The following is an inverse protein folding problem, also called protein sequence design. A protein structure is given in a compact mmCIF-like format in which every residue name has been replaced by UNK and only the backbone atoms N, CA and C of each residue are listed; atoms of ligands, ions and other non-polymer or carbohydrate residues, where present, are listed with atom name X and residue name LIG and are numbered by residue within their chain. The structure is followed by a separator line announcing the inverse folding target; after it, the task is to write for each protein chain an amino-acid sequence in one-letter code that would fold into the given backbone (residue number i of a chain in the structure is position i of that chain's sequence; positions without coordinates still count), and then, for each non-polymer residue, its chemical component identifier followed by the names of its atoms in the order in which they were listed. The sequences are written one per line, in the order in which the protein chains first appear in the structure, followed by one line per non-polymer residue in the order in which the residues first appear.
data_IF_940449620863
#
_entry.id   IF_940449620863
#
_cell.length_a   1.000
_cell.length_b   1.000
_cell.length_c   1.000
_cell.angle_alpha   90.00
_cell.angle_beta   90.00
_cell.angle_gamma   90.00
#
_symmetry.space_group_name_H-M   'P 1'
#
loop_
_entity.id
_entity.type
_entity.pdbx_description
1 polymer ?
#
# COMPACT_ATOMS: atom_id res chain seq x y z
N UNK A 1 -12.16 14.78 4.65
CA UNK A 1 -11.07 14.57 4.92
C UNK A 1 -10.54 14.70 3.79
N UNK A 2 -9.09 15.51 3.57
CA UNK A 2 -8.47 15.63 1.85
C UNK A 2 -8.29 14.60 1.74
N UNK A 3 -7.58 13.28 1.61
CA UNK A 3 -7.48 11.88 0.82
C UNK A 3 -8.65 11.81 0.37
N UNK A 4 -9.72 11.68 1.01
CA UNK A 4 -11.30 10.73 0.47
C UNK A 4 -11.78 12.41 -0.56
N UNK A 5 -11.67 13.62 -0.30
CA UNK A 5 -11.90 14.35 -1.25
C UNK A 5 -11.67 14.55 -3.07
N UNK A 6 -9.77 14.11 -2.17
CA UNK A 6 -8.94 13.89 -3.93
C UNK A 6 -9.53 12.83 -4.63
N UNK A 7 -9.97 11.65 -3.96
CA UNK A 7 -9.93 10.39 -4.55
C UNK A 7 -11.69 10.25 -5.75
N UNK A 8 -12.57 11.25 -4.55
CA UNK A 8 -13.79 11.91 -5.19
C UNK A 8 -13.87 13.09 -6.57
N UNK A 9 -12.71 13.82 -5.81
CA UNK A 9 -12.38 14.52 -7.59
C UNK A 9 -11.60 14.32 -8.26
N UNK A 10 -11.40 12.90 -8.21
CA UNK A 10 -10.48 12.15 -9.86
C UNK A 10 -11.19 10.71 -10.29
N UNK A 11 -12.80 10.88 -9.21
CA UNK A 11 -13.45 9.72 -9.98
C UNK A 11 -13.16 8.46 -9.30
N UNK A 12 -12.74 8.31 -7.80
CA UNK A 12 -12.38 7.26 -7.52
C UNK A 12 -12.91 7.10 -5.85
N UNK A 13 -14.36 7.42 -5.76
CA UNK A 13 -14.82 7.74 -4.72
C UNK A 13 -15.52 6.29 -4.42
N UNK A 14 -15.53 5.64 -5.61
CA UNK A 14 -16.22 3.93 -5.03
C UNK A 14 -15.00 3.54 -4.25
N UNK A 15 -13.57 3.76 -4.25
CA UNK A 15 -12.47 2.85 -3.46
C UNK A 15 -12.21 3.42 -2.49
N UNK A 16 -12.64 2.20 -1.47
CA UNK A 16 -12.44 2.12 0.00
C UNK A 16 -11.14 3.17 0.39
N UNK A 17 -11.18 3.87 1.20
CA UNK A 17 -9.77 4.97 1.98
C UNK A 17 -10.42 4.52 3.56
N UNK A 18 -8.67 3.80 3.97
CA UNK A 18 -8.85 3.13 5.38
C UNK A 18 -7.37 4.29 5.89
N UNK A 19 -7.75 5.05 6.66
CA UNK A 19 -6.94 5.40 7.40
C UNK A 19 -5.89 4.38 9.02
N UNK A 20 -4.60 4.27 8.27
CA UNK A 20 -4.21 3.23 9.41
C UNK A 20 -3.25 4.09 10.55
N UNK A 21 -3.61 3.41 11.52
CA UNK A 21 -3.06 4.18 12.84
C UNK A 21 -1.53 3.45 12.89
N UNK A 22 -0.38 3.88 12.10
CA UNK A 22 0.39 3.02 12.40
C UNK A 22 1.38 3.14 13.18
N UNK A 23 0.73 4.38 14.27
CA UNK A 23 1.73 4.42 15.51
C UNK A 23 1.11 4.27 16.83
N UNK A 24 0.09 3.92 16.76
CA UNK A 24 -0.83 3.81 17.97
C UNK A 24 -1.34 5.10 18.76
N UNK A 25 -1.47 5.73 17.78
CA UNK A 25 -1.45 7.40 18.54
C UNK A 25 -3.33 7.68 18.38
N UNK A 26 -4.10 6.97 18.18
CA UNK A 26 -5.73 6.93 17.95
C UNK A 26 -6.58 7.63 19.35
N UNK A 27 -5.55 6.71 20.23
CA UNK A 27 -5.91 6.83 21.57
C UNK A 27 -6.14 8.18 22.57
N UNK A 28 -4.70 8.82 21.57
CA UNK A 28 -3.95 10.28 22.34
C UNK A 28 -5.04 11.14 21.79
N UNK A 29 -5.66 11.28 20.69
CA UNK A 29 -6.05 12.32 20.21
C UNK A 29 -7.88 12.38 19.63
N UNK A 30 -8.46 10.93 20.04
CA UNK A 30 -9.67 10.49 19.21
C UNK A 30 -9.51 11.30 17.95
N UNK A 31 -8.28 10.98 17.17
CA UNK A 31 -8.46 11.64 15.58
C UNK A 31 -9.47 10.74 14.74
N UNK A 32 -10.32 11.40 14.14
CA UNK A 32 -11.18 10.59 13.48
C UNK A 32 -10.54 10.42 11.94
N UNK A 33 -9.63 10.56 11.63
CA UNK A 33 -8.56 10.22 10.61
C UNK A 33 -8.38 8.72 10.36
N UNK A 34 -8.47 8.08 11.68
CA UNK A 34 -7.93 6.53 12.08
C UNK A 34 -9.11 5.85 11.77
N UNK A 35 -9.18 5.13 10.58
CA UNK A 35 -10.36 4.50 11.17
C UNK A 35 -9.82 2.59 10.83
N UNK A 36 -8.44 2.45 10.71
CA UNK A 36 -8.10 0.86 10.75
C UNK A 36 -6.82 0.72 11.87
N UNK A 37 -6.56 0.16 12.62
CA UNK A 37 -5.38 -0.24 13.93
C UNK A 37 -4.67 -1.23 12.40
N UNK A 38 -3.24 -0.94 13.06
CA UNK A 38 -2.27 -2.32 12.76
C UNK A 38 -2.57 -3.84 12.49
N UNK A 39 -3.34 -4.12 13.61
CA UNK A 39 -4.05 -5.26 14.03
C UNK A 39 -5.21 -5.40 12.75
N UNK A 40 -5.87 -5.08 12.77
CA UNK A 40 -7.07 -4.74 11.76
C UNK A 40 -6.38 -5.15 10.21
N UNK A 41 -5.35 -3.85 9.86
CA UNK A 41 -4.77 -4.60 8.47
C UNK A 41 -3.99 -5.46 8.39
N UNK A 42 -3.72 -6.25 9.71
CA UNK A 42 -2.68 -7.48 9.25
C UNK A 42 -3.86 -8.91 9.25
N UNK A 43 -4.99 -8.68 9.51
CA UNK A 43 -5.62 -9.41 9.14
C UNK A 43 -6.66 -9.27 7.93
N UNK A 44 -6.10 -8.70 6.73
CA UNK A 44 -6.48 -8.72 5.86
C UNK A 44 -5.15 -9.18 4.83
N UNK A 45 -6.04 -9.86 3.70
CA UNK A 45 -5.30 -10.47 2.76
C UNK A 45 -5.25 -9.80 1.19
N UNK A 46 -4.15 -9.36 0.96
CA UNK A 46 -3.81 -8.41 -0.33
C UNK A 46 -2.71 -9.28 -1.14
N UNK A 47 -3.04 -9.29 -2.81
CA UNK A 47 -2.21 -9.52 -3.89
C UNK A 47 -1.78 -9.12 -4.23
N UNK A 48 -1.68 -7.97 -4.02
CA UNK A 48 -0.81 -6.99 -5.05
C UNK A 48 -0.71 -5.70 -3.76
N UNK A 49 0.35 -4.64 -3.99
CA UNK A 49 0.36 -3.26 -3.06
C UNK A 49 1.14 -2.61 -4.42
N UNK A 50 1.61 -1.44 -3.53
CA UNK A 50 2.25 -0.44 -4.47
C UNK A 50 2.27 0.75 -3.20
N UNK A 51 3.93 0.34 -3.33
CA UNK A 51 4.63 0.83 -1.68
C UNK A 51 5.95 2.11 -2.27
N UNK A 52 5.99 3.05 -1.55
CA UNK A 52 7.26 3.94 -1.98
C UNK A 52 8.22 4.22 -0.98
N UNK A 53 7.44 3.77 0.44
CA UNK A 53 8.55 4.06 1.72
C UNK A 53 8.56 3.20 2.15
N UNK A 54 10.39 3.26 1.92
CA UNK A 54 10.58 2.16 3.13
C UNK A 54 10.56 1.53 4.09
N UNK A 55 10.21 2.38 5.09
CA UNK A 55 9.30 2.29 6.53
C UNK A 55 8.06 1.36 6.23
N UNK A 56 7.61 1.27 5.24
CA UNK A 56 6.22 0.90 5.42
C UNK A 56 6.61 -0.91 4.88
N UNK A 57 7.50 -1.13 4.20
CA UNK A 57 8.11 -2.39 3.76
C UNK A 57 7.79 -3.38 4.68
N UNK A 58 7.76 -3.13 6.25
CA UNK A 58 8.22 -4.31 7.29
C UNK A 58 6.36 -4.59 6.96
N UNK A 59 5.45 -3.77 7.18
CA UNK A 59 3.95 -3.78 7.28
C UNK A 59 2.99 -4.57 6.27
N UNK A 60 3.95 -4.53 4.76
CA UNK A 60 3.52 -5.17 3.65
C UNK A 60 4.38 -6.84 3.68
N UNK A 61 4.96 -6.44 4.70
CA UNK A 61 6.01 -8.17 4.51
C UNK A 61 4.78 -9.50 5.33
N UNK A 62 3.85 -8.75 6.09
CA UNK A 62 2.93 -9.65 7.20
C UNK A 62 1.76 -10.09 6.03
N UNK A 63 1.56 -9.54 4.39
CA UNK A 63 0.72 -10.05 3.44
C UNK A 63 1.62 -11.44 2.93
N UNK A 64 1.13 -12.59 3.10
CA UNK A 64 1.86 -13.62 2.94
C UNK A 64 2.11 -14.09 1.28
N UNK A 65 1.75 -13.31 0.38
CA UNK A 65 1.81 -13.85 -0.98
C UNK A 65 0.70 -12.52 -1.81
N UNK A 66 1.64 -11.37 -1.00
CA UNK A 66 1.36 -10.32 -1.78
C UNK A 66 2.70 -10.06 -2.48
N UNK A 67 2.09 -9.55 -4.09
CA UNK A 67 3.30 -9.00 -5.14
C UNK A 67 3.80 -7.63 -4.59
N UNK A 68 4.28 -6.63 -4.55
CA UNK A 68 4.89 -5.63 -3.75
C UNK A 68 5.60 -4.80 -5.18
N UNK A 69 4.95 -3.57 -5.27
CA UNK A 69 5.85 -3.36 -6.68
C UNK A 69 6.06 -1.56 -6.03
N UNK A 70 7.63 -1.44 -5.69
CA UNK A 70 7.98 -0.54 -5.22
C UNK A 70 8.36 0.52 -6.15
N UNK A 71 7.46 1.67 -6.16
CA UNK A 71 7.98 2.41 -6.91
C UNK A 71 9.04 3.98 -6.82
N UNK A 72 9.88 3.41 -7.89
CA UNK A 72 11.35 4.40 -7.65
C UNK A 72 11.17 5.49 -7.19
N UNK A 73 11.30 5.73 -6.23
CA UNK A 73 11.81 7.54 -5.73
C UNK A 73 13.27 7.92 -5.45
N UNK A 74 13.58 9.57 -5.05
CA UNK A 74 14.89 9.72 -4.95
C UNK A 74 15.05 8.86 -3.60
N UNK A 75 14.04 9.06 -2.35
CA UNK A 75 13.71 8.67 -0.96
C UNK A 75 14.49 7.12 -1.04
N UNK A 76 13.91 6.04 -1.87
CA UNK A 76 13.87 4.63 -1.66
C UNK A 76 15.03 3.90 -2.74
N UNK A 77 15.77 4.60 -3.27
CA UNK A 77 16.18 4.03 -4.67
C UNK A 77 17.53 2.95 -3.54
N UNK A 78 18.28 3.80 -2.95
CA UNK A 78 19.04 3.03 -2.00
C UNK A 78 18.56 2.22 -1.12
N UNK A 79 17.66 2.03 -0.69
CA UNK A 79 16.80 0.91 -0.25
C UNK A 79 16.73 -0.61 -0.69
N UNK A 80 17.09 -1.49 0.31
CA UNK A 80 17.30 -2.81 -0.07
C UNK A 80 15.74 -3.57 -0.07
N UNK A 81 15.57 -3.72 -0.88
CA UNK A 81 14.09 -4.86 -1.30
C UNK A 81 14.45 -5.93 0.30
N UNK A 82 13.24 -6.15 0.67
CA UNK A 82 13.10 -7.03 1.85
C UNK A 82 13.58 -9.18 1.04
N UNK A 83 12.68 -8.99 0.18
CA UNK A 83 12.71 -10.14 -1.06
C UNK A 83 11.88 -10.42 -2.16
N UNK A 84 12.23 -11.08 -2.69
CA UNK A 84 11.83 -11.31 -4.49
C UNK A 84 10.10 -11.18 -4.43
N UNK A 85 9.55 -10.77 -3.29
CA UNK A 85 7.86 -10.52 -3.65
C UNK A 85 8.55 -8.75 -4.09
N UNK A 86 9.33 -8.45 -3.88
CA UNK A 86 9.05 -6.77 -4.13
C UNK A 86 9.68 -6.45 -5.44
N UNK A 87 9.42 -5.92 -6.20
CA UNK A 87 9.85 -5.42 -7.49
C UNK A 87 9.86 -3.77 -7.50
N UNK A 88 10.81 -3.64 -7.88
CA UNK A 88 10.88 -1.77 -8.58
C UNK A 88 10.26 -1.83 -9.80
N UNK A 89 9.92 -0.44 -9.24
CA UNK A 89 9.27 -0.04 -10.63
C UNK A 89 9.18 1.45 -11.20
N UNK A 90 10.12 1.47 -12.33
CA UNK A 90 10.15 3.04 -12.55
C UNK A 90 9.02 3.89 -13.35
N UNK A 91 7.92 3.67 -13.25
CA UNK A 91 6.86 4.33 -13.45
C UNK A 91 5.61 3.16 -13.67
N UNK A 92 3.96 3.98 -14.00
CA UNK A 92 3.41 2.97 -13.91
C UNK A 92 2.93 2.17 -14.95
N UNK A 93 3.47 2.33 -15.85
CA UNK A 93 3.77 0.99 -16.87
C UNK A 93 3.89 -0.27 -16.23
N UNK A 94 4.85 0.30 -15.55
CA UNK A 94 5.73 -1.22 -15.44
C UNK A 94 4.80 -1.52 -13.86
N UNK A 95 4.00 -0.83 -13.09
CA UNK A 95 2.92 -1.50 -11.98
C UNK A 95 2.09 -2.02 -12.88
N UNK A 96 1.57 -1.35 -13.91
CA UNK A 96 0.25 -2.42 -14.74
C UNK A 96 0.80 -3.39 -15.11
N UNK A 97 1.87 -3.32 -15.51
CA UNK A 97 2.12 -4.67 -15.72
C UNK A 97 2.45 -6.23 -15.23
N UNK A 98 2.79 -5.76 -13.63
CA UNK A 98 2.80 -6.66 -12.52
C UNK A 98 1.58 -7.05 -12.47
N UNK A 99 0.54 -5.78 -12.36
CA UNK A 99 -0.72 -5.92 -11.89
C UNK A 99 -1.57 -7.15 -12.90
N UNK A 100 -1.46 -6.90 -13.77
CA UNK A 100 -1.87 -7.94 -14.87
C UNK A 100 -1.62 -9.22 -15.10
N UNK A 101 -0.40 -9.57 -14.63
CA UNK A 101 0.26 -10.98 -14.74
C UNK A 101 -0.56 -11.30 -13.51
N UNK A 102 -0.83 -11.05 -12.45
CA UNK A 102 -1.47 -11.01 -11.20
C UNK A 102 -2.78 -11.29 -11.34
N UNK A 103 -4.08 -10.28 -12.07
CA UNK A 103 -4.74 -10.65 -12.63
C UNK A 103 -4.96 -12.03 -13.13
N UNK A 104 -4.16 -12.28 -14.34
CA UNK A 104 -4.64 -13.27 -15.04
C UNK A 104 -4.29 -14.79 -14.40
N UNK A 105 -3.34 -14.26 -13.55
CA UNK A 105 -3.29 -15.69 -12.75
C UNK A 105 -4.03 -16.24 -12.18
N UNK A 106 -4.91 -15.27 -11.48
CA UNK A 106 -6.46 -15.55 -10.59
C UNK A 106 -7.49 -16.14 -11.43
N UNK A 107 -7.20 -15.88 -12.70
CA UNK A 107 -8.51 -16.65 -13.88
C UNK A 107 -8.01 -18.13 -13.76
#
# INVERSE_FOLDING_TARGET
EPSRQWLDEHHLERVPLFCVDKYGRETEKQDYRYNMTLEDLYGMTFDFAVEDSPAAFEHVLHFANCKVAVFSRPWNRQAELPNDRFVRCENWKEIDRIFEEIRQRRK
#
